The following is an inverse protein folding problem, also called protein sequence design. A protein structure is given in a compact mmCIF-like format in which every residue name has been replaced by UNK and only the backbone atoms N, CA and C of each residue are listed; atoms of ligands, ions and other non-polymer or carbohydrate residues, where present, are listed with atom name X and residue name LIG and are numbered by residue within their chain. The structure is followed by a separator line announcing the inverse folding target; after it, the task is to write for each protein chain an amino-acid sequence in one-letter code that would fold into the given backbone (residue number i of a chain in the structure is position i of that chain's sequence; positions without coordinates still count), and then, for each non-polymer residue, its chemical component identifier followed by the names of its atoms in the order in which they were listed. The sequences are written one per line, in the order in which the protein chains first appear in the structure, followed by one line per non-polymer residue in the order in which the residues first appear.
data_IF_057501275024
#
_entry.id   IF_057501275024
#
_cell.length_a   1.000
_cell.length_b   1.000
_cell.length_c   1.000
_cell.angle_alpha   90.00
_cell.angle_beta   90.00
_cell.angle_gamma   90.00
#
_symmetry.space_group_name_H-M   'P 1'
#
loop_
_entity.id
_entity.type
_entity.pdbx_description
1 polymer ?
#
# COMPACT_ATOMS: atom_id res chain seq x y z
N UNK A 1 4.97 22.43 -31.08
CA UNK A 1 6.20 22.07 -30.26
C UNK A 1 6.31 22.51 -28.84
N UNK A 2 5.87 21.46 -27.59
CA UNK A 2 5.88 22.05 -26.66
C UNK A 2 7.53 22.21 -26.41
N UNK A 3 7.45 23.39 -25.61
CA UNK A 3 8.87 23.27 -24.99
C UNK A 3 8.50 23.16 -23.30
N UNK A 4 9.27 21.89 -22.72
CA UNK A 4 8.90 21.66 -21.22
C UNK A 4 9.86 22.23 -20.61
N UNK A 5 9.49 22.99 -19.69
CA UNK A 5 10.86 23.54 -19.21
C UNK A 5 11.04 22.71 -17.96
N UNK A 6 12.33 22.77 -17.59
CA UNK A 6 13.06 21.44 -16.31
C UNK A 6 12.35 21.96 -15.24
N UNK A 7 11.89 23.12 -14.90
CA UNK A 7 11.30 23.32 -13.32
C UNK A 7 9.92 23.39 -13.10
N UNK A 8 8.93 23.36 -14.62
CA UNK A 8 7.82 22.92 -14.87
C UNK A 8 7.36 21.45 -14.47
N UNK A 9 8.27 20.86 -14.55
CA UNK A 9 8.45 19.29 -15.04
C UNK A 9 8.66 18.83 -13.09
N UNK A 10 9.52 19.28 -12.90
CA UNK A 10 10.31 19.04 -11.56
C UNK A 10 8.98 19.04 -10.10
N UNK A 11 8.34 20.58 -10.09
CA UNK A 11 7.44 20.96 -9.52
C UNK A 11 6.12 20.07 -9.66
N UNK A 12 5.87 20.15 -11.02
CA UNK A 12 4.85 18.88 -10.94
C UNK A 12 4.55 17.60 -10.72
N UNK A 13 6.00 16.80 -10.34
CA UNK A 13 5.96 15.60 -10.27
C UNK A 13 6.17 15.77 -8.18
N UNK A 14 6.94 16.98 -7.91
CA UNK A 14 6.33 17.16 -6.64
C UNK A 14 5.49 17.40 -5.85
N UNK A 15 4.49 18.21 -6.50
CA UNK A 15 3.12 18.52 -6.51
C UNK A 15 2.25 17.25 -6.79
N UNK A 16 2.56 16.23 -7.79
CA UNK A 16 2.09 15.25 -7.45
C UNK A 16 2.08 14.10 -6.62
N UNK A 17 3.37 14.03 -5.74
CA UNK A 17 3.38 13.25 -4.89
C UNK A 17 3.22 13.43 -3.46
N UNK A 18 3.26 14.89 -3.14
CA UNK A 18 2.65 15.65 -2.25
C UNK A 18 0.75 15.68 -2.25
N UNK A 19 0.35 15.79 -3.36
CA UNK A 19 -1.19 15.61 -3.86
C UNK A 19 -1.55 14.08 -3.47
N UNK A 20 -1.02 13.00 -3.97
CA UNK A 20 -1.17 11.88 -3.93
C UNK A 20 -0.82 11.45 -2.39
N UNK A 21 -0.18 11.94 -1.60
CA UNK A 21 0.39 11.35 -0.24
C UNK A 21 -0.93 11.38 0.97
N UNK A 22 -2.11 12.98 0.33
CA UNK A 22 -3.05 13.25 1.93
C UNK A 22 -4.36 12.83 0.81
N UNK A 23 -4.71 13.16 -0.34
CA UNK A 23 -5.96 12.75 -1.60
C UNK A 23 -5.88 11.25 -1.73
N UNK A 24 -6.78 10.77 -1.05
CA UNK A 24 -7.47 9.95 -2.57
C UNK A 24 -8.32 10.31 -3.91
N UNK A 25 -8.47 9.30 -4.87
CA UNK A 25 -8.77 9.42 -5.80
C UNK A 25 -10.39 9.77 -5.66
N UNK A 26 -11.61 10.06 -6.21
CA UNK A 26 -12.86 10.32 -6.36
C UNK A 26 -13.57 9.23 -6.20
N UNK A 27 -13.20 8.13 -6.87
CA UNK A 27 -13.98 7.14 -7.64
C UNK A 27 -13.01 5.89 -6.31
N UNK A 28 -12.00 5.95 -6.04
CA UNK A 28 -12.00 5.07 -4.58
C UNK A 28 -12.25 5.33 -3.10
N UNK A 29 -12.87 6.68 -2.81
CA UNK A 29 -13.86 7.29 -1.63
C UNK A 29 -15.03 6.72 -2.14
N UNK A 30 -15.88 6.76 -3.79
CA UNK A 30 -16.77 6.07 -3.39
C UNK A 30 -17.44 5.03 -4.17
N UNK A 31 -16.11 3.97 -4.60
CA UNK A 31 -16.42 2.46 -4.47
C UNK A 31 -16.22 1.83 -2.83
N UNK A 32 -15.17 2.34 -2.31
CA UNK A 32 -15.00 2.23 -0.69
C UNK A 32 -16.29 2.49 -0.07
N UNK A 33 -17.00 3.64 -0.21
CA UNK A 33 -18.42 4.21 0.66
C UNK A 33 -19.45 3.02 -0.15
N UNK A 34 -19.47 2.63 -1.38
CA UNK A 34 -20.35 1.62 -1.83
C UNK A 34 -20.19 0.20 -0.94
N UNK A 35 -18.69 -0.14 -0.81
CA UNK A 35 -18.86 -1.20 0.01
C UNK A 35 -18.94 -1.15 1.61
N UNK A 36 -18.98 -0.06 1.98
CA UNK A 36 -19.11 0.57 3.17
C UNK A 36 -20.95 0.00 3.25
N UNK A 37 -21.43 0.42 2.77
CA UNK A 37 -22.93 0.06 3.37
C UNK A 37 -23.48 -1.15 2.78
N UNK A 38 -22.94 -1.80 1.70
CA UNK A 38 -22.86 -3.49 1.39
C UNK A 38 -22.27 -4.02 2.91
N UNK A 39 -21.36 -3.99 3.41
CA UNK A 39 -21.13 -4.53 4.42
C UNK A 39 -21.39 -5.48 5.27
N UNK A 40 -21.64 -6.73 5.55
CA UNK A 40 -22.66 -7.40 6.55
C UNK A 40 -21.74 -7.94 7.99
N UNK A 41 -20.02 -7.91 7.13
CA UNK A 41 -19.40 -8.37 8.41
C UNK A 41 -19.29 -7.39 9.33
N UNK A 42 -19.20 -6.96 10.68
CA UNK A 42 -19.15 -6.04 11.77
C UNK A 42 -17.75 -5.63 11.75
N UNK A 43 -16.44 -6.59 11.48
CA UNK A 43 -15.47 -6.36 11.81
C UNK A 43 -14.94 -5.30 10.43
N UNK A 44 -15.46 -6.36 9.20
CA UNK A 44 -14.89 -5.65 7.75
C UNK A 44 -15.52 -4.09 7.80
N UNK A 45 -16.58 -4.34 8.28
CA UNK A 45 -17.81 -2.43 7.99
C UNK A 45 -16.42 -1.66 9.06
N UNK A 46 -16.06 -2.26 10.27
CA UNK A 46 -15.38 -1.17 11.46
C UNK A 46 -13.74 -0.79 10.52
N UNK A 47 -13.35 -1.44 9.65
CA UNK A 47 -12.03 -1.32 8.76
C UNK A 47 -12.51 -0.26 7.60
N UNK A 48 -13.37 -0.70 6.68
CA UNK A 48 -13.52 0.54 5.63
C UNK A 48 -14.23 1.54 6.68
N UNK A 49 -14.91 1.93 7.44
CA UNK A 49 -14.71 3.38 8.28
C UNK A 49 -13.76 4.07 8.58
N UNK A 50 -12.55 3.01 9.22
CA UNK A 50 -11.25 3.82 9.33
C UNK A 50 -10.42 4.11 8.74
N UNK A 51 -11.18 3.01 7.75
CA UNK A 51 -10.14 3.80 5.79
C UNK A 51 -11.13 4.92 5.55
N UNK A 52 -11.91 5.27 5.73
CA UNK A 52 -13.17 6.39 5.07
C UNK A 52 -12.29 7.55 5.92
N UNK A 53 -12.49 7.18 7.25
CA UNK A 53 -12.15 8.31 7.92
C UNK A 53 -11.19 8.75 8.21
N UNK A 54 -10.06 7.75 8.06
CA UNK A 54 -8.41 8.43 8.09
C UNK A 54 -8.51 9.39 6.14
N UNK A 55 -8.90 8.55 5.27
CA UNK A 55 -9.28 9.65 4.45
C UNK A 55 -9.51 10.91 4.23
N UNK A 56 -10.74 11.23 4.71
CA UNK A 56 -11.21 12.12 5.01
C UNK A 56 -10.16 13.25 6.03
N UNK A 57 -9.59 12.41 6.95
CA UNK A 57 -8.74 13.30 7.53
C UNK A 57 -7.58 13.86 7.12
N UNK A 58 -7.07 12.68 6.58
CA UNK A 58 -5.74 12.90 5.70
C UNK A 58 -5.93 14.43 4.70
N UNK A 59 -6.97 14.12 3.62
CA UNK A 59 -7.21 15.17 3.23
C UNK A 59 -7.57 16.92 3.71
N UNK A 60 -8.02 16.65 4.87
CA UNK A 60 -8.40 18.36 5.58
C UNK A 60 -7.24 18.31 6.14
N UNK A 61 -6.62 17.56 7.21
CA UNK A 61 -4.98 17.77 7.88
C UNK A 61 -3.95 17.50 6.98
N UNK A 62 -3.93 17.53 5.38
CA UNK A 62 -2.31 17.64 4.69
C UNK A 62 -1.72 16.92 5.36
N UNK A 63 -1.90 15.23 5.46
CA UNK A 63 -0.91 14.45 6.04
C UNK A 63 -0.86 12.91 5.88
N UNK A 64 -0.11 12.29 5.62
CA UNK A 64 -0.39 10.84 4.57
C UNK A 64 -1.39 9.88 4.96
N UNK A 65 -2.31 9.23 3.83
CA UNK A 65 -2.91 8.12 3.91
C UNK A 65 -2.26 6.68 4.95
N UNK A 66 -0.89 6.91 4.84
CA UNK A 66 -0.42 6.13 5.29
C UNK A 66 1.38 6.13 5.80
N UNK A 67 1.68 5.65 6.81
CA UNK A 67 3.17 5.59 7.02
C UNK A 67 4.17 5.27 5.95
N UNK A 68 3.36 4.08 5.30
CA UNK A 68 4.43 3.96 4.42
C UNK A 68 4.29 4.89 3.19
N UNK A 69 4.76 5.66 2.71
CA UNK A 69 4.64 6.68 1.88
C UNK A 69 5.22 5.86 0.84
N UNK A 70 5.95 4.82 0.44
CA UNK A 70 6.16 4.08 -0.61
C UNK A 70 6.82 4.43 -1.39
N UNK A 71 7.03 3.58 -2.57
CA UNK A 71 8.53 3.60 -3.48
C UNK A 71 7.36 4.53 -4.90
N UNK A 72 8.40 5.35 -5.93
CA UNK A 72 7.42 6.41 -6.93
C UNK A 72 7.74 5.35 -7.79
N UNK A 73 6.55 5.37 -8.50
CA UNK A 73 6.86 4.78 -10.16
C UNK A 73 6.13 6.01 -10.93
N UNK A 74 7.24 6.08 -11.90
CA UNK A 74 6.20 7.12 -13.19
C UNK A 74 6.40 6.43 -14.49
N UNK A 75 4.58 6.70 -14.94
CA UNK A 75 5.34 6.42 -16.80
C UNK A 75 5.06 7.14 -17.37
N UNK A 76 5.88 7.51 -18.17
CA UNK A 76 5.77 9.18 -18.78
C UNK A 76 5.50 8.67 -20.36
N UNK A 77 5.07 9.19 -20.88
CA UNK A 77 5.00 9.01 -22.61
C UNK A 77 5.35 10.03 -22.89
N UNK A 78 6.05 10.25 -23.48
CA UNK A 78 6.36 11.62 -24.60
C UNK A 78 6.76 11.42 -25.86
N UNK A 79 5.64 12.49 -26.12
CA UNK A 79 5.40 13.13 -27.88
C UNK A 79 6.72 13.36 -28.88
N UNK A 80 6.39 12.55 -29.63
CA UNK A 80 7.84 12.61 -30.77
C UNK A 80 8.34 14.28 -30.70
N UNK A 81 6.74 15.23 -30.81
CA UNK A 81 7.36 17.12 -30.62
C UNK A 81 7.24 17.65 -29.84
N UNK A 82 7.98 17.41 -28.49
CA UNK A 82 8.25 17.26 -27.35
C UNK A 82 9.70 17.88 -27.10
N UNK A 83 10.24 19.31 -26.52
CA UNK A 83 11.81 19.68 -26.42
C UNK A 83 11.31 19.58 -24.95
N UNK A 84 12.51 19.13 -24.46
CA UNK A 84 12.84 20.05 -22.74
C UNK A 84 13.95 20.90 -22.62
N UNK A 85 13.91 21.88 -21.69
CA UNK A 85 14.65 23.02 -21.52
C UNK A 85 15.84 22.17 -20.65
N UNK A 86 17.05 22.70 -20.70
CA UNK A 86 18.20 22.62 -20.08
C UNK A 86 18.84 20.42 -20.49
N UNK A 87 19.40 19.91 -19.54
CA UNK A 87 20.09 19.12 -20.20
C UNK A 87 20.03 17.96 -18.97
N UNK A 88 19.15 18.10 -18.12
CA UNK A 88 18.41 16.87 -16.93
C UNK A 88 18.09 16.14 -18.57
N UNK A 89 18.03 14.69 -17.67
CA UNK A 89 17.46 13.75 -18.46
C UNK A 89 16.36 13.67 -17.57
N UNK A 90 15.02 12.98 -18.21
CA UNK A 90 14.04 12.73 -17.39
C UNK A 90 13.25 11.98 -16.21
N UNK A 91 14.68 11.39 -15.74
CA UNK A 91 14.94 10.31 -14.59
C UNK A 91 15.38 11.52 -13.69
N UNK A 92 16.29 12.25 -13.91
CA UNK A 92 16.79 13.29 -13.11
C UNK A 92 16.04 14.21 -12.65
N UNK A 93 15.17 14.76 -13.57
CA UNK A 93 14.10 15.47 -13.54
C UNK A 93 12.94 15.02 -12.34
N UNK A 94 12.69 13.38 -12.64
CA UNK A 94 11.93 13.33 -11.80
C UNK A 94 11.92 12.57 -10.35
N UNK A 95 13.42 12.39 -10.55
CA UNK A 95 14.05 12.43 -8.76
C UNK A 95 14.77 13.26 -8.20
N UNK A 96 14.62 14.31 -8.70
CA UNK A 96 14.42 16.11 -7.56
C UNK A 96 12.95 15.86 -7.68
N UNK A 97 11.92 15.82 -8.04
CA UNK A 97 10.55 16.12 -7.74
C UNK A 97 10.17 14.96 -6.87
N UNK A 98 10.87 14.07 -6.83
CA UNK A 98 10.94 12.86 -5.16
C UNK A 98 11.21 13.50 -4.25
N UNK A 99 12.69 14.10 -4.66
CA UNK A 99 13.44 14.38 -3.40
C UNK A 99 13.07 15.77 -2.66
N UNK A 100 12.06 16.67 -3.77
CA UNK A 100 11.41 17.42 -3.29
C UNK A 100 9.90 17.80 -2.24
N UNK A 101 9.40 16.94 -2.80
CA UNK A 101 8.26 16.34 -1.94
C UNK A 101 8.50 15.11 -0.82
N UNK A 102 9.41 14.27 -0.96
CA UNK A 102 9.79 13.76 0.30
C UNK A 102 10.09 14.40 1.22
N UNK A 103 11.17 15.85 1.09
CA UNK A 103 11.46 16.62 1.84
C UNK A 103 10.91 17.83 2.54
N UNK A 104 9.35 17.87 1.86
CA UNK A 104 8.67 19.12 2.19
C UNK A 104 8.48 19.13 3.16
N UNK A 105 8.77 20.66 4.16
CA UNK A 105 9.04 20.47 5.44
C UNK A 105 7.39 20.98 5.97
N UNK A 106 6.42 21.50 5.24
CA UNK A 106 5.20 21.09 6.02
C UNK A 106 4.70 19.95 5.93
N UNK A 107 4.75 19.13 5.13
CA UNK A 107 4.49 17.21 5.22
C UNK A 107 5.45 16.72 4.53
N UNK A 108 6.28 16.75 5.37
CA UNK A 108 7.93 15.69 5.22
C UNK A 108 7.29 14.44 5.24
N UNK A 109 7.25 13.46 4.04
CA UNK A 109 7.35 12.24 3.94
C UNK A 109 8.17 10.63 4.30
N UNK A 110 7.87 9.98 4.18
CA UNK A 110 8.81 8.41 4.90
C UNK A 110 9.85 8.00 3.56
N UNK A 111 11.05 8.43 3.87
CA UNK A 111 11.79 7.70 2.87
C UNK A 111 12.25 6.43 3.27
N UNK A 112 11.98 4.97 2.19
CA UNK A 112 11.91 3.83 2.15
C UNK A 112 12.72 3.43 1.19
N UNK A 113 13.26 4.45 0.52
CA UNK A 113 14.56 3.35 -0.45
C UNK A 113 15.71 3.30 0.18
N UNK A 114 16.51 1.89 -0.08
CA UNK A 114 18.04 1.86 0.61
C UNK A 114 18.77 1.45 -0.86
N UNK A 115 20.23 2.58 -0.62
CA UNK A 115 21.26 1.82 -1.10
C UNK A 115 21.94 0.65 -0.78
N UNK A 116 22.50 -0.07 -2.10
CA UNK A 116 22.80 -1.49 -1.74
C UNK A 116 22.30 -2.60 -1.29
N UNK A 117 21.12 -2.65 -2.27
CA UNK A 117 19.93 -3.68 -1.88
C UNK A 117 20.79 -5.25 -1.11
N UNK A 118 21.47 -5.44 -1.81
CA UNK A 118 21.73 -7.37 -1.50
C UNK A 118 23.41 -6.78 -0.35
N UNK A 119 23.67 -5.53 0.21
CA UNK A 119 24.98 -5.56 1.14
C UNK A 119 24.19 -4.57 2.32
N UNK A 120 24.77 -3.42 2.50
CA UNK A 120 24.67 -2.74 3.60
C UNK A 120 23.07 -1.94 3.79
N UNK A 121 22.54 -2.07 2.23
CA UNK A 121 20.87 -1.85 3.03
C UNK A 121 20.89 -0.35 3.61
N UNK A 122 21.78 1.07 3.15
CA UNK A 122 21.18 2.35 3.88
C UNK A 122 20.52 2.97 3.18
N UNK A 123 19.62 3.46 4.05
CA UNK A 123 18.44 4.37 3.69
C UNK A 123 19.07 5.78 2.51
N UNK A 124 18.77 6.25 1.58
CA UNK A 124 18.90 6.93 0.99
C UNK A 124 18.17 8.38 1.20
N UNK A 125 17.26 8.84 2.27
CA UNK A 125 17.16 10.04 2.82
C UNK A 125 16.04 10.48 2.31
N UNK A 126 16.12 10.73 1.15
CA UNK A 126 15.40 11.76 0.29
C UNK A 126 14.10 10.86 -0.58
N UNK A 127 14.05 9.13 -0.36
CA UNK A 127 13.46 8.21 -1.47
C UNK A 127 13.79 8.19 -2.78
N UNK A 128 14.94 8.74 -3.02
CA UNK A 128 14.94 8.29 -4.59
C UNK A 128 16.01 6.99 -4.45
N UNK A 129 16.67 6.53 -5.97
CA UNK A 129 15.81 6.42 -6.61
C UNK A 129 14.17 5.87 -7.41
N UNK A 130 13.28 6.75 -7.88
CA UNK A 130 12.26 6.47 -8.19
C UNK A 130 12.48 5.15 -9.78
N UNK A 131 11.33 4.70 -9.69
CA UNK A 131 11.14 3.66 -10.87
C UNK A 131 10.76 4.60 -12.25
N UNK A 132 11.13 4.51 -13.08
CA UNK A 132 10.93 5.64 -13.98
C UNK A 132 10.87 4.84 -15.47
N UNK A 133 9.59 4.83 -16.07
CA UNK A 133 9.50 4.01 -16.99
C UNK A 133 9.11 5.64 -18.95
N UNK A 134 9.53 5.35 -19.48
CA UNK A 134 9.82 6.16 -20.49
C UNK A 134 8.98 5.51 -21.87
N UNK A 135 8.42 5.85 -22.61
CA UNK A 135 7.75 5.64 -24.00
C UNK A 135 7.84 7.19 -25.08
N UNK A 136 8.01 7.17 -26.20
CA UNK A 136 7.82 7.22 -26.93
C UNK A 136 6.75 7.06 -28.02
N UNK A 137 5.59 8.43 -27.73
CA UNK A 137 4.63 8.65 -28.65
C UNK A 137 4.38 9.55 -29.55
N UNK A 138 3.31 9.49 -30.23
CA UNK A 138 3.47 10.25 -31.73
C UNK A 138 2.58 11.51 -30.72
N UNK A 139 2.62 13.39 -31.02
CA UNK A 139 2.18 13.99 -30.36
C UNK A 139 3.52 15.34 -29.88
N UNK A 140 2.57 16.37 -29.18
CA UNK A 140 3.36 17.67 -28.90
C UNK A 140 2.73 17.78 -27.28
N UNK A 141 3.00 16.72 -26.51
CA UNK A 141 2.78 16.32 -25.09
C UNK A 141 3.78 15.57 -24.45
N UNK A 142 3.74 15.70 -23.13
CA UNK A 142 4.05 14.78 -22.01
C UNK A 142 3.20 14.47 -21.26
N UNK A 143 2.54 13.22 -21.13
CA UNK A 143 1.37 12.08 -20.64
C UNK A 143 2.33 11.75 -19.65
N UNK A 144 1.91 12.01 -17.88
CA UNK A 144 3.14 11.24 -16.84
C UNK A 144 1.84 10.94 -15.86
N UNK A 145 1.75 9.46 -15.66
CA UNK A 145 1.21 8.92 -14.23
C UNK A 145 2.48 8.49 -13.30
N UNK A 146 1.44 8.93 -12.09
CA UNK A 146 2.84 8.85 -11.14
C UNK A 146 2.03 8.20 -10.18
N UNK A 147 2.97 7.34 -9.26
CA UNK A 147 2.32 6.54 -7.96
C UNK A 147 3.49 6.64 -7.03
N UNK A 148 2.48 6.38 -6.08
CA UNK A 148 3.06 5.98 -4.75
C UNK A 148 2.78 4.73 -3.89
N UNK A 149 3.69 3.52 -4.17
CA UNK A 149 3.21 2.59 -4.26
C UNK A 149 4.14 1.40 -3.11
N UNK A 150 3.15 1.31 -2.03
CA UNK A 150 3.55 1.00 -0.75
C UNK A 150 3.92 -0.29 -0.89
N UNK A 151 4.99 -0.91 0.15
CA UNK A 151 5.91 -2.16 -0.30
C UNK A 151 5.24 -2.98 0.53
N UNK A 152 4.56 -3.27 1.13
CA UNK A 152 3.35 -4.04 1.71
C UNK A 152 2.57 -4.64 0.32
N UNK A 153 2.29 -3.83 -0.44
CA UNK A 153 1.42 -4.52 -1.78
C UNK A 153 2.63 -4.52 -2.40
N UNK A 154 3.76 -4.23 -2.67
CA UNK A 154 4.52 -4.41 -4.05
C UNK A 154 5.58 -6.19 -3.58
N UNK A 155 5.25 -5.97 -2.36
CA UNK A 155 6.29 -7.56 -2.19
C UNK A 155 5.10 -8.17 -2.37
N UNK A 156 3.73 -8.34 -2.70
CA UNK A 156 2.37 -9.35 -3.24
C UNK A 156 2.28 -9.26 -4.32
N UNK A 157 3.11 -8.86 -5.43
CA UNK A 157 3.18 -9.45 -6.87
C UNK A 157 3.81 -10.76 -7.20
N UNK A 158 3.11 -11.40 -8.21
CA UNK A 158 3.14 -12.72 -8.45
C UNK A 158 3.24 -12.45 -9.94
N UNK A 159 4.12 -13.81 -10.25
CA UNK A 159 4.40 -13.79 -11.87
C UNK A 159 4.48 -15.62 -12.70
N UNK A 160 3.37 -15.52 -12.93
CA UNK A 160 3.43 -16.95 -13.39
C UNK A 160 3.74 -17.20 -15.23
N UNK A 161 4.39 -18.24 -15.80
CA UNK A 161 4.38 -18.56 -17.25
C UNK A 161 3.32 -19.80 -17.11
N UNK A 162 2.09 -19.24 -17.68
CA UNK A 162 1.12 -20.19 -17.80
C UNK A 162 1.37 -20.95 -18.73
N UNK A 163 0.67 -22.13 -19.25
CA UNK A 163 0.46 -22.78 -20.88
C UNK A 163 -1.02 -22.19 -21.15
N UNK A 164 -0.82 -22.25 -22.38
CA UNK A 164 -1.57 -21.24 -23.23
C UNK A 164 -3.46 -21.73 -23.12
N UNK A 165 -3.23 -22.90 -22.45
CA UNK A 165 -4.49 -24.00 -22.06
C UNK A 165 -5.29 -23.64 -20.90
N UNK A 166 -4.13 -23.29 -19.76
CA UNK A 166 -4.38 -22.88 -18.22
C UNK A 166 -5.28 -21.43 -17.66
N UNK A 167 -6.13 -22.02 -16.65
CA UNK A 167 -6.78 -21.28 -16.82
C UNK A 167 -6.33 -19.90 -15.74
N UNK A 168 -6.17 -18.67 -16.38
CA UNK A 168 -6.13 -17.76 -15.42
C UNK A 168 -6.51 -17.33 -14.24
N UNK A 169 -8.23 -17.39 -14.46
CA UNK A 169 -8.74 -17.13 -13.16
C UNK A 169 -8.47 -18.08 -11.69
N UNK A 170 -8.17 -19.57 -12.20
CA UNK A 170 -7.92 -20.57 -11.34
C UNK A 170 -6.41 -20.31 -11.48
N UNK A 171 -5.64 -19.99 -11.24
CA UNK A 171 -4.24 -19.34 -11.15
C UNK A 171 -4.56 -18.18 -10.09
N UNK A 172 -5.22 -17.32 -10.63
CA UNK A 172 -5.37 -15.89 -9.94
C UNK A 172 -6.08 -16.37 -8.35
N UNK A 173 -6.99 -17.59 -8.37
CA UNK A 173 -7.71 -17.98 -6.93
C UNK A 173 -6.79 -18.17 -6.39
N UNK A 174 -6.20 -19.12 -6.56
CA UNK A 174 -4.87 -19.69 -5.95
C UNK A 174 -3.72 -19.07 -5.74
N UNK A 175 -3.59 -17.52 -6.44
CA UNK A 175 -2.58 -16.73 -5.61
C UNK A 175 -3.09 -15.93 -4.52
N UNK A 176 -4.45 -15.62 -4.62
CA UNK A 176 -4.86 -14.08 -4.09
C UNK A 176 -5.03 -14.94 -2.23
N UNK A 177 -5.30 -15.99 -2.26
CA UNK A 177 -5.50 -16.57 -0.70
C UNK A 177 -4.06 -16.23 -0.10
N UNK A 178 -3.03 -16.79 -0.57
CA UNK A 178 -1.28 -16.50 -0.52
C UNK A 178 -0.76 -14.98 -0.06
N UNK A 179 -1.85 -13.96 -1.23
CA UNK A 179 -1.04 -12.10 -0.27
C UNK A 179 -1.79 -12.34 0.85
N UNK A 180 -2.65 -13.16 1.20
CA UNK A 180 -3.32 -12.73 2.51
C UNK A 180 -4.22 -11.17 2.76
N UNK A 181 -4.13 -11.00 4.17
CA UNK A 181 -4.04 -9.75 4.23
C UNK A 181 -2.89 -8.60 4.03
N UNK A 182 -1.12 -8.72 4.26
CA UNK A 182 -0.32 -8.07 3.80
C UNK A 182 -0.37 -7.44 3.44
N UNK A 183 -1.20 -7.05 2.30
CA UNK A 183 -1.17 -6.13 1.02
C UNK A 183 -2.72 -4.73 1.86
N UNK A 184 -3.43 -4.85 2.78
CA UNK A 184 -3.83 -4.18 3.32
C UNK A 184 -5.64 -3.51 2.25
N UNK A 185 -6.42 -4.90 1.98
CA UNK A 185 -7.82 -4.99 1.43
C UNK A 185 -8.52 -3.90 1.79
N UNK A 186 -9.74 -3.22 1.72
CA UNK A 186 -9.94 -3.28 0.02
C UNK A 186 -9.16 -2.87 -0.76
N UNK A 187 -8.65 -3.19 -1.76
CA UNK A 187 -7.88 -1.98 -2.72
C UNK A 187 -8.34 -3.08 -4.12
N UNK A 188 -7.54 -2.71 -5.02
CA UNK A 188 -7.30 -3.71 -6.46
C UNK A 188 -6.66 -4.36 -6.77
N UNK A 189 -6.56 -5.23 -7.70
CA UNK A 189 -6.00 -6.18 -8.70
C UNK A 189 -5.55 -5.53 -10.11
N UNK A 190 -4.64 -5.47 -9.66
CA UNK A 190 -3.45 -5.16 -11.42
C UNK A 190 -3.02 -6.38 -12.30
N UNK A 191 -3.69 -6.54 -13.06
CA UNK A 191 -3.38 -8.06 -13.75
C UNK A 191 -2.50 -7.89 -15.29
N UNK A 192 -1.70 -8.23 -15.83
CA UNK A 192 -1.06 -8.34 -17.16
C UNK A 192 -0.82 -9.44 -17.94
N UNK A 193 -1.47 -9.52 -19.27
CA UNK A 193 -1.81 -10.60 -19.91
C UNK A 193 -0.63 -11.02 -21.01
N UNK A 194 0.48 -11.53 -21.51
CA UNK A 194 0.79 -11.73 -22.64
C UNK A 194 2.22 -11.21 -22.91
N UNK A 195 2.81 -10.61 -23.80
CA UNK A 195 4.09 -10.18 -23.94
C UNK A 195 5.16 -11.28 -22.89
N UNK A 196 6.33 -10.48 -22.86
CA UNK A 196 7.62 -11.50 -21.89
C UNK A 196 7.13 -10.98 -20.57
N UNK A 197 7.65 -11.88 -19.66
CA UNK A 197 8.06 -11.90 -17.95
C UNK A 197 8.38 -10.28 -18.09
N UNK A 198 8.83 -9.78 -18.19
CA UNK A 198 8.72 -8.13 -17.75
C UNK A 198 7.69 -7.44 -17.90
N UNK A 199 6.77 -7.48 -19.49
CA UNK A 199 5.70 -6.90 -20.09
C UNK A 199 5.08 -7.05 -19.27
N UNK A 200 4.33 -8.05 -18.70
CA UNK A 200 3.36 -8.12 -18.12
C UNK A 200 3.49 -8.23 -16.76
N UNK A 201 4.56 -8.00 -16.09
CA UNK A 201 4.22 -7.13 -14.78
C UNK A 201 4.90 -5.73 -14.90
N UNK A 202 5.40 -4.80 -16.03
CA UNK A 202 5.12 -3.37 -16.33
C UNK A 202 3.42 -3.08 -16.63
N UNK A 203 2.62 -4.00 -17.19
CA UNK A 203 1.34 -4.14 -17.47
C UNK A 203 0.40 -4.22 -16.43
N UNK A 204 0.85 -5.27 -15.72
CA UNK A 204 -0.16 -5.11 -14.34
C UNK A 204 0.11 -4.02 -13.08
N UNK A 205 1.21 -3.62 -13.45
CA UNK A 205 1.92 -2.63 -12.63
C UNK A 205 0.99 -0.95 -13.23
N UNK A 206 0.98 -1.11 -14.64
CA UNK A 206 -0.10 0.06 -15.25
C UNK A 206 -1.05 0.31 -15.03
N UNK A 207 -1.70 -0.86 -15.18
CA UNK A 207 -3.14 -0.92 -15.15
C UNK A 207 -4.06 -0.75 -13.96
N UNK A 208 -2.65 -0.41 -12.80
CA UNK A 208 -3.49 0.10 -11.64
C UNK A 208 -3.86 1.58 -11.15
N UNK A 209 -2.92 1.77 -12.76
CA UNK A 209 -3.49 3.72 -12.62
C UNK A 209 -4.73 3.84 -13.31
N UNK A 210 -5.21 2.83 -13.53
CA UNK A 210 -6.64 3.26 -14.14
C UNK A 210 -7.98 3.84 -12.80
N UNK A 211 -9.32 4.67 -13.32
CA UNK A 211 -9.74 4.69 -12.56
C UNK A 211 -11.16 3.73 -11.75
N UNK A 212 -11.39 3.62 -10.86
CA UNK A 212 -12.15 2.35 -10.43
C UNK A 212 -13.86 2.93 -11.08
N UNK A 213 -14.05 1.60 -11.84
CA UNK A 213 -15.13 1.75 -12.75
C UNK A 213 -15.89 0.66 -12.89
N UNK A 214 -15.77 -0.53 -12.17
CA UNK A 214 -16.50 -1.86 -12.16
C UNK A 214 -17.92 -1.82 -12.16
N UNK A 215 -18.56 -0.78 -11.53
CA UNK A 215 -20.04 -0.74 -10.92
C UNK A 215 -20.43 -0.57 -12.71
N UNK A 216 -19.76 0.76 -12.98
CA UNK A 216 -20.42 0.84 -14.91
C UNK A 216 -20.08 0.04 -15.52
N UNK A 217 -18.83 -1.08 -15.72
CA UNK A 217 -18.85 -2.23 -16.67
C UNK A 217 -20.03 -3.15 -16.02
N UNK A 218 -20.64 -3.22 -14.80
CA UNK A 218 -21.55 -4.13 -14.55
C UNK A 218 -22.56 -3.51 -15.24
N UNK A 219 -22.72 -2.39 -15.35
CA UNK A 219 -24.42 -1.65 -16.08
C UNK A 219 -24.35 -1.95 -17.36
N UNK A 220 -23.09 -1.67 -17.84
CA UNK A 220 -23.38 -1.45 -19.41
C UNK A 220 -23.05 -3.26 -20.07
N UNK A 221 -22.22 -3.99 -19.29
CA UNK A 221 -21.58 -5.45 -19.15
C UNK A 221 -20.89 -5.19 -20.34
N UNK A 222 -19.93 -6.38 -20.44
CA UNK A 222 -19.05 -6.74 -21.03
C UNK A 222 -18.87 -6.77 -22.74
N UNK A 223 -18.28 -6.13 -23.46
CA UNK A 223 -17.98 -6.30 -24.63
C UNK A 223 -16.77 -6.92 -25.49
N UNK A 224 -16.05 -7.14 -24.89
CA UNK A 224 -15.03 -8.38 -24.99
C UNK A 224 -14.28 -9.04 -24.07
N UNK A 225 -13.55 -9.76 -24.53
CA UNK A 225 -12.77 -11.00 -23.47
C UNK A 225 -12.44 -10.79 -22.15
N UNK A 226 -11.60 -9.52 -22.23
CA UNK A 226 -10.85 -8.78 -21.23
C UNK A 226 -11.59 -7.98 -19.54
N UNK A 227 -12.97 -7.74 -20.57
CA UNK A 227 -13.87 -7.15 -19.61
C UNK A 227 -14.87 -8.34 -19.32
N UNK A 228 -15.27 -9.44 -19.90
CA UNK A 228 -15.56 -10.58 -19.19
C UNK A 228 -14.78 -11.17 -17.71
N UNK A 229 -13.36 -11.70 -18.19
CA UNK A 229 -12.62 -11.46 -17.28
C UNK A 229 -12.26 -11.16 -15.89
N UNK A 230 -12.38 -9.57 -16.40
CA UNK A 230 -12.37 -8.24 -15.23
C UNK A 230 -13.90 -8.60 -14.17
N UNK A 231 -15.29 -8.70 -14.67
CA UNK A 231 -15.77 -9.25 -14.24
C UNK A 231 -16.21 -10.36 -12.96
N UNK A 232 -15.81 -11.61 -14.14
CA UNK A 232 -15.78 -12.88 -13.52
C UNK A 232 -14.54 -12.99 -12.36
N UNK A 233 -13.57 -12.25 -12.42
CA UNK A 233 -12.15 -12.56 -11.24
C UNK A 233 -13.06 -11.51 -10.18
N UNK A 234 -13.77 -10.21 -10.60
CA UNK A 234 -14.02 -9.05 -9.53
C UNK A 234 -15.07 -10.24 -8.37
N UNK A 235 -15.81 -10.86 -9.10
CA UNK A 235 -16.93 -11.93 -8.31
C UNK A 235 -16.08 -12.82 -7.65
N UNK A 236 -15.05 -13.67 -8.21
CA UNK A 236 -14.82 -14.49 -7.72
C UNK A 236 -13.76 -14.43 -6.41
N UNK A 237 -12.80 -13.16 -6.68
CA UNK A 237 -12.20 -13.10 -5.07
C UNK A 237 -12.71 -12.38 -4.53
N UNK A 238 -13.62 -11.56 -4.65
CA UNK A 238 -14.65 -11.49 -3.49
C UNK A 238 -15.48 -12.72 -2.82
N UNK A 239 -15.91 -13.51 -3.74
CA UNK A 239 -16.33 -15.00 -3.30
C UNK A 239 -15.29 -15.40 -1.96
N UNK A 240 -14.27 -15.15 -2.28
CA UNK A 240 -13.26 -16.06 -1.66
C UNK A 240 -13.58 -15.28 -0.08
N UNK A 241 -14.18 -13.97 0.02
CA UNK A 241 -14.32 -13.85 1.87
C UNK A 241 -13.65 -14.04 2.41
N UNK A 242 -12.03 -13.23 2.16
CA UNK A 242 -11.35 -12.85 2.56
C UNK A 242 -11.60 -11.44 3.22
N UNK A 243 -12.27 -10.41 3.02
CA UNK A 243 -12.85 -8.96 3.23
C UNK A 243 -11.66 -8.16 3.79
N UNK A 244 -12.05 -7.15 3.55
CA UNK A 244 -11.15 -5.58 4.08
C UNK A 244 -10.51 -6.17 5.24
N UNK A 245 -9.12 -5.98 5.08
CA UNK A 245 -8.07 -6.05 6.50
C UNK A 245 -7.71 -7.50 6.30
N UNK A 246 -8.68 -8.72 5.67
CA UNK A 246 -8.63 -10.09 6.36
C UNK A 246 -9.34 -10.12 7.24
N UNK A 247 -10.51 -9.65 7.58
CA UNK A 247 -11.28 -9.84 8.75
C UNK A 247 -12.76 -10.32 8.35
N UNK A 248 -12.03 -11.08 7.13
CA UNK A 248 -13.88 -11.66 6.28
C UNK A 248 -14.66 -11.05 6.56
N UNK A 249 -15.39 -10.96 5.24
CA UNK A 249 -16.37 -10.17 4.64
C UNK A 249 -16.46 -10.17 3.09
N UNK A 250 -17.48 -8.73 2.48
CA UNK A 250 -18.19 -8.91 1.46
C UNK A 250 -16.95 -8.39 0.54
N UNK A 251 -15.91 -7.23 0.72
CA UNK A 251 -15.39 -6.58 -0.17
C UNK A 251 -13.80 -7.24 0.39
N UNK A 252 -13.17 -7.92 -0.74
CA UNK A 252 -11.71 -7.34 -0.85
C UNK A 252 -10.94 -6.93 -1.66
N UNK A 253 -11.66 -6.99 -2.73
CA UNK A 253 -11.46 -5.91 -4.44
C UNK A 253 -12.55 -4.93 -4.32
N UNK A 254 -11.95 -4.07 -4.57
CA UNK A 254 -12.70 -2.68 -5.25
C UNK A 254 -13.17 -2.85 -6.93
N UNK A 255 -12.26 -3.50 -7.14
CA UNK A 255 -12.08 -3.79 -8.71
C UNK A 255 -10.46 -4.90 -9.03
N UNK A 256 -10.93 -4.95 -10.46
CA UNK A 256 -9.73 -5.84 -11.17
C UNK A 256 -9.50 -4.78 -12.19
N UNK A 257 -8.19 -4.55 -12.81
CA UNK A 257 -7.88 -3.73 -14.17
C UNK A 257 -6.78 -4.84 -14.86
N UNK A 258 -7.05 -4.99 -16.03
CA UNK A 258 -6.30 -5.78 -16.84
C UNK A 258 -5.81 -5.15 -17.87
N UNK A 259 -4.97 -5.35 -18.20
CA UNK A 259 -3.85 -4.61 -19.79
C UNK A 259 -3.14 -6.31 -20.26
N UNK A 260 -3.26 -6.30 -22.04
CA UNK A 260 -2.99 -7.52 -22.43
C UNK A 260 -1.87 -6.78 -23.40
N UNK A 261 -1.41 -7.57 -23.44
CA UNK A 261 0.03 -7.58 -25.07
C UNK A 261 -0.08 -8.92 -25.93
N UNK A 262 0.09 -8.63 -27.14
CA UNK A 262 0.37 -10.18 -27.93
C UNK A 262 1.51 -10.48 -27.43
N UNK A 263 1.68 -11.93 -27.42
CA UNK A 263 2.72 -13.10 -27.15
C UNK A 263 2.79 -14.24 -27.78
N UNK A 264 3.97 -14.95 -27.38
CA UNK A 264 4.71 -16.14 -28.23
C UNK A 264 3.28 -16.75 -27.90
N UNK A 265 3.48 -17.77 -29.23
CA UNK A 265 2.09 -18.62 -28.94
C UNK A 265 2.31 -19.79 -28.29
N UNK A 266 3.74 -20.30 -27.49
CA UNK A 266 4.19 -21.12 -26.72
C UNK A 266 3.98 -20.48 -25.50
N UNK A 267 3.55 -19.37 -25.08
CA UNK A 267 3.76 -18.94 -23.76
C UNK A 267 2.63 -18.30 -23.20
N UNK A 268 2.16 -17.72 -22.10
CA UNK A 268 1.28 -17.06 -21.80
C UNK A 268 1.71 -16.39 -20.30
N UNK A 269 2.75 -15.74 -20.21
CA UNK A 269 2.67 -14.35 -19.13
C UNK A 269 1.74 -14.56 -18.54
N UNK A 270 1.59 -14.69 -17.43
CA UNK A 270 0.36 -13.69 -16.51
C UNK A 270 1.44 -13.41 -14.79
N UNK A 271 1.32 -11.79 -14.85
CA UNK A 271 1.34 -11.15 -13.61
C UNK A 271 0.33 -10.63 -12.97
N UNK A 272 0.40 -10.38 -11.61
CA UNK A 272 -0.58 -10.14 -10.33
C UNK A 272 -0.18 -9.23 -9.77
N UNK A 273 -0.44 -7.67 -9.51
CA UNK A 273 0.23 -6.56 -8.44
C UNK A 273 -1.14 -6.30 -7.44
N UNK A 274 -1.13 -6.31 -6.43
CA UNK A 274 -2.30 -5.68 -5.75
C UNK A 274 -2.12 -4.51 -5.50
N UNK A 275 -2.78 -3.31 -5.35
CA UNK A 275 -2.80 -2.42 -5.10
C UNK A 275 -3.85 -1.88 -3.92
N UNK A 276 -3.25 -1.64 -2.37
CA UNK A 276 -3.51 -1.42 -1.20
C UNK A 276 -4.74 -0.36 -0.89
N UNK A 277 -4.94 0.10 -0.03
CA UNK A 277 -6.30 0.60 0.73
C UNK A 277 -5.46 2.31 0.42
N UNK A 278 -4.11 2.45 0.44
CA UNK A 278 -3.19 3.68 0.34
C UNK A 278 -3.59 3.53 -1.18
N UNK A 279 -5.01 3.88 -2.10
CA UNK A 279 -4.37 3.99 -3.57
C UNK A 279 -4.03 5.56 -3.70
N UNK A 280 -2.76 5.43 -4.03
CA UNK A 280 -2.06 6.59 -4.21
C UNK A 280 -1.62 6.98 -5.91
N UNK A 281 -2.57 7.40 -6.76
CA UNK A 281 -1.62 7.47 -8.39
C UNK A 281 -2.67 8.92 -8.61
N UNK A 282 -2.08 9.25 -9.56
CA UNK A 282 -2.49 10.56 -10.33
C UNK A 282 -2.25 10.66 -11.59
N UNK A 283 -3.12 11.32 -12.80
CA UNK A 283 -2.45 11.73 -13.82
C UNK A 283 -2.10 13.13 -14.28
N UNK A 284 -1.45 13.81 -14.94
CA UNK A 284 -1.37 15.10 -15.78
C UNK A 284 -0.62 14.56 -17.10
N UNK A 285 -0.80 16.17 -17.43
CA UNK A 285 0.10 16.34 -19.02
C UNK A 285 0.50 17.58 -18.65
N UNK A 286 1.98 17.59 -19.50
CA UNK A 286 2.39 18.86 -19.84
C UNK A 286 2.45 19.29 -21.55
N UNK A 287 2.30 20.54 -21.35
CA UNK A 287 2.42 21.18 -23.11
C UNK A 287 2.79 22.22 -23.06
N UNK A 288 4.02 22.38 -21.76
CA UNK A 288 4.41 23.84 -21.88
C UNK A 288 3.69 24.62 -21.62
N UNK A 289 2.60 25.25 -21.29
CA UNK A 289 2.00 26.06 -20.57
C UNK A 289 2.44 26.51 -18.89
N UNK A 290 3.36 25.37 -18.38
CA UNK A 290 3.20 25.94 -16.70
C UNK A 290 3.51 24.75 -15.75
N UNK A 291 3.78 24.47 -14.74
CA UNK A 291 3.08 23.36 -13.65
C UNK A 291 2.32 22.75 -13.74
N UNK A 292 1.99 21.55 -13.60
CA UNK A 292 0.92 20.82 -13.76
C UNK A 292 -0.21 21.28 -12.51
N UNK A 293 -1.94 21.60 -12.94
CA UNK A 293 -2.64 21.63 -11.94
C UNK A 293 -3.42 20.59 -11.25
N UNK A 294 -3.93 20.37 -10.33
CA UNK A 294 -3.82 19.26 -9.66
C UNK A 294 -5.18 19.52 -8.72
N UNK A 295 -6.44 19.09 -9.76
CA UNK A 295 -8.07 19.39 -8.67
C UNK A 295 -8.12 18.60 -7.73
N UNK A 296 -8.36 18.91 -6.47
CA UNK A 296 -8.36 18.25 -5.23
C UNK A 296 -9.54 17.66 -5.69
N UNK A 297 -10.24 16.55 -4.40
CA UNK A 297 -11.31 16.11 -4.80
C UNK A 297 -12.41 16.86 -3.77
N UNK A 298 -13.86 16.54 -4.32
CA UNK A 298 -14.65 17.27 -3.98
C UNK A 298 -14.82 16.65 -2.38
N UNK A 299 -14.89 17.69 -1.76
CA UNK A 299 -15.41 16.86 -0.17
C UNK A 299 -16.50 16.79 0.08
N UNK A 300 -17.98 16.94 -1.07
CA UNK A 300 -18.99 15.97 -0.99
C UNK A 300 -18.82 14.49 -1.10
N UNK A 301 -18.11 14.47 -1.38
CA UNK A 301 -17.13 12.59 -2.26
C UNK A 301 -17.28 11.93 -0.84
N UNK A 302 -16.97 12.74 0.31
CA UNK A 302 -16.88 11.51 1.38
C UNK A 302 -18.12 11.40 2.19
N UNK A 303 -18.48 9.87 2.44
CA UNK A 303 -19.48 9.90 3.03
C UNK A 303 -19.81 10.10 4.47
N UNK A 304 -20.57 10.35 4.95
CA UNK A 304 -20.84 10.49 6.48
C UNK A 304 -20.61 9.27 7.42
N UNK A 305 -19.53 9.25 7.58
CA UNK A 305 -18.98 8.24 8.01
C UNK A 305 -18.42 8.19 9.48
N UNK A 306 -18.73 8.30 10.43
CA UNK A 306 -18.17 9.12 11.80
C UNK A 306 -17.81 7.66 12.19
N UNK A 307 -16.47 7.49 12.49
CA UNK A 307 -16.22 6.22 12.87
C UNK A 307 -15.92 6.67 14.93
N UNK A 308 -15.94 5.52 15.19
CA UNK A 308 -15.78 5.79 17.03
C UNK A 308 -15.24 3.91 17.69
N UNK A 309 -14.52 3.94 18.12
CA UNK A 309 -14.65 3.04 19.02
C UNK A 309 -15.75 2.24 19.93
N UNK A 310 -15.71 0.77 19.00
CA UNK A 310 -16.97 -0.43 19.87
C UNK A 310 -16.98 0.25 21.05
N UNK A 311 -18.49 0.49 21.64
CA UNK A 311 -18.48 0.28 22.73
C UNK A 311 -18.32 -0.74 23.61
N UNK A 312 -18.16 -2.16 22.74
CA UNK A 312 -17.87 -3.45 22.91
C UNK A 312 -16.89 -3.83 23.68
N UNK A 313 -15.46 -2.90 22.67
CA UNK A 313 -14.28 -2.91 22.95
C UNK A 313 -13.66 -2.88 24.42
N UNK A 314 -12.85 -4.69 24.35
CA UNK A 314 -11.89 -4.60 26.05
C UNK A 314 -11.22 -3.17 26.17
N UNK A 315 -11.57 -2.61 27.00
CA UNK A 315 -10.28 -1.19 27.54
C UNK A 315 -9.01 -1.93 28.32
N UNK A 316 -7.96 -1.35 27.96
CA UNK A 316 -6.76 -2.36 28.48
C UNK A 316 -5.85 -1.17 28.64
N UNK A 317 -5.51 -0.99 29.85
CA UNK A 317 -4.60 -0.41 30.26
C UNK A 317 -3.12 -0.94 30.52
N UNK A 318 -2.33 -0.72 29.14
CA UNK A 318 -0.87 -1.41 28.92
C UNK A 318 0.49 -1.28 30.05
N UNK A 319 -0.02 -0.11 31.23
CA UNK A 319 0.75 0.21 32.27
C UNK A 319 0.73 -0.65 33.62
N UNK A 320 -0.79 -1.61 33.67
CA UNK A 320 -1.00 -2.38 34.62
C UNK A 320 -1.37 -3.96 33.95
N UNK A 321 -1.93 -4.04 32.80
CA UNK A 321 -2.09 -5.45 31.79
C UNK A 321 -1.14 -6.71 32.73
N UNK A 322 -1.90 -7.37 33.26
CA UNK A 322 -1.21 -9.11 33.43
C UNK A 322 -1.29 -10.11 32.49
N UNK A 323 -0.53 -10.64 32.57
CA UNK A 323 -0.21 -12.40 31.86
C UNK A 323 -1.47 -13.11 32.44
N UNK A 324 -2.26 -12.71 33.15
CA UNK A 324 -3.20 -13.30 33.38
C UNK A 324 -4.68 -12.93 32.93
N UNK A 325 -4.58 -11.43 32.86
CA UNK A 325 -5.78 -10.62 31.98
C UNK A 325 -5.35 -11.40 30.69
N UNK A 326 -4.49 -10.91 29.64
CA UNK A 326 -4.09 -11.55 28.19
C UNK A 326 -4.74 -12.79 28.03
N UNK A 327 -4.44 -13.54 28.88
CA UNK A 327 -5.25 -15.26 28.39
C UNK A 327 -6.81 -15.65 28.52
N UNK A 328 -7.12 -14.39 29.24
CA UNK A 328 -8.55 -14.10 28.81
C UNK A 328 -9.52 -13.50 27.47
N UNK A 329 -7.91 -13.50 26.57
CA UNK A 329 -8.69 -12.66 25.48
C UNK A 329 -8.99 -14.49 24.43
N UNK A 330 -9.93 -13.19 23.46
CA UNK A 330 -9.84 -15.05 22.52
C UNK A 330 -9.73 -13.94 21.11
N UNK A 331 -9.42 -14.78 20.06
CA UNK A 331 -9.38 -14.52 18.95
C UNK A 331 -10.97 -13.39 18.43
N UNK A 332 -11.04 -12.42 17.62
CA UNK A 332 -11.84 -11.54 17.69
C UNK A 332 -12.30 -10.78 18.13
N UNK A 333 -12.15 -11.11 19.67
CA UNK A 333 -11.78 -10.05 20.38
C UNK A 333 -11.12 -8.59 20.13
N UNK A 334 -12.31 -7.33 20.26
CA UNK A 334 -12.17 -5.80 20.23
C UNK A 334 -11.12 -5.16 21.18
N UNK A 335 -9.51 -4.90 21.14
CA UNK A 335 -9.39 -4.31 22.49
C UNK A 335 -8.92 -2.81 22.12
N UNK A 336 -9.21 -2.27 23.45
CA UNK A 336 -9.11 -0.63 23.52
C UNK A 336 -7.81 -0.22 24.07
N UNK A 337 -7.13 0.40 23.58
CA UNK A 337 -5.38 0.42 24.33
C UNK A 337 -4.92 1.39 24.41
N UNK A 338 -4.57 1.66 26.08
CA UNK A 338 -3.87 3.06 26.41
C UNK A 338 -3.14 2.92 27.04
N UNK A 339 -1.82 3.76 27.66
CA UNK A 339 -0.56 3.84 27.99
C UNK A 339 0.57 3.69 26.98
N UNK A 340 1.71 3.05 27.48
CA UNK A 340 2.56 3.25 26.92
C UNK A 340 3.28 1.88 26.09
N UNK A 341 3.87 1.83 24.73
CA UNK A 341 4.23 0.70 24.19
C UNK A 341 5.53 0.79 23.27
N UNK A 342 6.12 0.21 23.44
CA UNK A 342 7.04 -0.10 22.95
C UNK A 342 7.13 -0.17 21.21
N UNK A 343 7.95 0.49 20.21
CA UNK A 343 8.10 0.34 19.36
C UNK A 343 9.44 -0.39 18.59
N UNK A 344 9.37 -1.17 17.52
CA UNK A 344 10.58 -2.06 16.62
C UNK A 344 9.82 -2.77 15.94
N UNK A 345 10.54 -3.01 14.42
CA UNK A 345 10.84 -4.06 13.51
C UNK A 345 11.31 -4.65 12.81
N UNK A 346 11.86 -4.59 11.68
CA UNK A 346 12.67 -5.60 11.07
C UNK A 346 14.28 -5.42 12.01
N UNK A 347 14.86 -4.00 11.73
CA UNK A 347 16.16 -3.93 12.23
C UNK A 347 16.35 -3.87 13.52
N UNK A 348 15.41 -3.43 14.42
CA UNK A 348 15.56 -3.29 15.71
C UNK A 348 15.41 -4.49 16.29
N UNK A 349 14.84 -5.54 15.62
CA UNK A 349 14.27 -7.13 16.19
C UNK A 349 16.14 -7.88 15.81
N UNK A 350 16.47 -7.74 14.79
CA UNK A 350 17.65 -8.14 14.24
C UNK A 350 18.81 -7.74 15.52
N UNK A 351 19.00 -6.19 15.60
CA UNK A 351 19.57 -5.69 16.72
C UNK A 351 20.00 -6.70 18.12
N UNK A 352 18.54 -6.79 18.67
CA UNK A 352 18.28 -7.37 19.38
C UNK A 352 18.95 -8.93 20.07
N UNK A 353 18.60 -9.25 18.78
CA UNK A 353 19.01 -10.74 18.55
C UNK A 353 20.56 -10.70 18.97
N UNK A 354 21.20 -9.93 17.42
CA UNK A 354 22.62 -9.76 17.89
C UNK A 354 23.29 -9.41 19.62
N UNK A 355 22.42 -8.96 20.28
CA UNK A 355 22.92 -8.78 21.61
C UNK A 355 22.42 -9.35 22.29
N UNK A 356 21.57 -10.02 22.32
CA UNK A 356 21.08 -11.63 22.98
C UNK A 356 22.45 -12.46 22.64
N UNK A 357 22.67 -12.55 21.24
CA UNK A 357 23.97 -13.56 21.14
C UNK A 357 25.10 -13.64 21.61
N UNK A 358 25.64 -12.23 21.68
CA UNK A 358 26.27 -11.16 22.18
C UNK A 358 26.32 -11.27 24.06
N UNK A 359 25.59 -12.16 24.44
CA UNK A 359 25.30 -11.79 25.82
C UNK A 359 25.43 -10.03 26.41
N UNK A 360 25.35 -9.30 25.38
CA UNK A 360 24.94 -7.93 25.52
C UNK A 360 23.65 -7.28 26.82
N UNK A 361 23.34 -7.20 27.65
CA UNK A 361 22.31 -6.37 28.56
C UNK A 361 21.36 -5.23 27.48
N UNK A 362 19.97 -5.62 27.37
CA UNK A 362 19.16 -4.90 26.24
C UNK A 362 19.14 -3.25 26.61
N UNK A 363 18.85 -2.73 26.14
CA UNK A 363 18.45 -0.98 26.85
C UNK A 363 17.20 -0.76 27.21
N UNK A 364 15.90 -1.53 26.87
CA UNK A 364 14.87 -1.34 27.27
C UNK A 364 14.43 -3.16 28.18
N UNK A 365 13.57 -2.99 28.94
CA UNK A 365 13.08 -3.99 30.23
C UNK A 365 11.24 -4.90 29.16
N UNK A 366 11.14 -5.73 28.57
CA UNK A 366 10.65 -6.23 27.62
C UNK A 366 9.15 -6.61 28.45
N UNK A 367 9.63 -7.01 30.16
CA UNK A 367 8.75 -7.75 31.05
C UNK A 367 7.48 -7.26 31.33
N UNK A 368 6.33 -7.53 30.74
CA UNK A 368 5.07 -7.27 30.86
C UNK A 368 4.60 -5.79 29.98
N UNK A 369 5.61 -5.82 28.69
CA UNK A 369 5.22 -5.29 28.10
C UNK A 369 4.53 -5.30 26.37
N UNK A 370 4.24 -4.86 25.74
CA UNK A 370 3.73 -4.68 24.41
C UNK A 370 4.86 -4.34 23.13
N UNK A 371 5.01 -4.61 22.25
CA UNK A 371 5.66 -3.91 21.24
C UNK A 371 4.82 -3.75 20.08
N UNK A 372 4.59 -2.69 19.54
CA UNK A 372 4.26 -1.86 18.18
C UNK A 372 5.22 -2.33 17.22
N UNK A 373 4.74 -2.73 15.92
CA UNK A 373 5.78 -2.67 15.06
C UNK A 373 5.05 -1.34 13.83
N UNK A 374 5.76 -0.89 14.10
CA UNK A 374 5.41 0.81 13.37
C UNK A 374 7.03 1.17 12.78
N UNK A 375 6.68 1.69 11.90
CA UNK A 375 7.79 2.79 11.43
C UNK A 375 7.05 4.20 11.20
N UNK A 376 6.85 4.71 12.04
CA UNK A 376 5.95 6.09 11.48
C UNK A 376 6.42 7.61 10.65
N UNK A 377 5.55 8.07 10.39
CA UNK A 377 5.84 9.48 9.52
C UNK A 377 6.92 10.09 10.33
N UNK A 378 7.74 10.96 10.28
CA UNK A 378 7.58 11.96 11.37
C UNK A 378 6.79 13.29 11.44
N UNK A 379 6.67 13.79 12.75
CA UNK A 379 6.08 14.71 13.50
C UNK A 379 6.48 15.97 12.57
N UNK A 380 5.23 16.81 12.31
CA UNK A 380 5.60 18.21 11.62
C UNK A 380 4.75 19.32 12.51
N UNK A 381 5.15 20.27 12.87
CA UNK A 381 3.92 21.44 13.03
C UNK A 381 3.90 21.11 14.66
N UNK A 382 2.96 20.94 15.47
CA UNK A 382 2.55 20.35 17.01
C UNK A 382 2.04 19.06 16.93
N UNK A 383 2.37 18.07 15.97
CA UNK A 383 2.18 17.21 15.99
C UNK A 383 2.51 16.17 16.79
N UNK A 384 2.05 15.66 17.75
CA UNK A 384 2.56 14.62 18.95
C UNK A 384 3.48 13.22 18.18
N UNK A 385 3.27 13.14 17.10
CA UNK A 385 3.39 11.54 16.33
C UNK A 385 2.82 11.90 14.97
N UNK A 386 3.48 11.68 13.79
CA UNK A 386 3.13 11.92 12.35
C UNK A 386 2.38 10.36 12.47
N UNK A 387 2.26 10.15 11.31
CA UNK A 387 1.41 8.87 10.69
C UNK A 387 1.94 7.37 11.02
N UNK A 388 1.38 6.45 11.97
CA UNK A 388 1.86 5.38 12.45
C UNK A 388 1.10 4.20 12.22
N UNK A 389 0.70 3.81 11.07
CA UNK A 389 -0.04 2.53 10.97
C UNK A 389 0.63 1.48 11.04
N UNK A 390 0.30 0.24 11.27
CA UNK A 390 1.03 -0.97 11.57
C UNK A 390 2.01 -1.59 10.28
N UNK A 391 2.58 -2.46 10.63
CA UNK A 391 3.33 -3.32 9.52
C UNK A 391 3.06 -4.21 9.74
N UNK A 392 3.42 -5.33 8.74
CA UNK A 392 3.64 -6.67 8.34
C UNK A 392 3.84 -7.83 9.30
N UNK A 393 3.20 -8.34 10.39
CA UNK A 393 3.62 -8.85 11.64
C UNK A 393 4.56 -10.26 11.26
N UNK A 394 4.16 -10.63 9.95
CA UNK A 394 5.09 -12.31 9.41
C UNK A 394 5.92 -11.79 9.59
N UNK A 395 6.83 -10.67 8.94
CA UNK A 395 8.42 -10.00 8.78
C UNK A 395 8.73 -10.40 10.11
N UNK A 396 8.55 -10.47 11.31
CA UNK A 396 8.84 -10.62 12.45
C UNK A 396 8.69 -12.05 13.22
N UNK A 397 8.31 -13.01 12.11
CA UNK A 397 8.00 -14.15 13.01
C UNK A 397 9.22 -15.17 13.28
N UNK A 398 10.39 -14.87 12.82
CA UNK A 398 11.07 -15.63 12.84
C UNK A 398 12.00 -14.93 14.10
N UNK A 399 11.56 -14.19 14.75
CA UNK A 399 12.13 -13.04 16.13
C UNK A 399 11.34 -13.62 17.02
N UNK A 400 9.78 -14.09 16.86
CA UNK A 400 9.18 -14.51 18.13
C UNK A 400 9.06 -14.94 18.60
N UNK A 401 10.23 -16.10 19.06
CA UNK A 401 10.82 -17.05 20.42
C UNK A 401 11.70 -16.50 20.89
N UNK A 402 12.75 -15.81 20.54
CA UNK A 402 13.47 -14.78 21.12
C UNK A 402 12.86 -14.07 21.63
N UNK A 403 11.66 -13.00 21.35
CA UNK A 403 11.33 -11.83 21.83
C UNK A 403 10.32 -12.32 23.01
N UNK A 404 9.50 -13.09 22.88
CA UNK A 404 8.77 -13.57 23.74
C UNK A 404 9.36 -14.30 25.13
N UNK A 405 10.80 -14.99 25.15
CA UNK A 405 11.40 -15.14 26.22
C UNK A 405 11.98 -13.96 27.10
N UNK A 406 11.85 -12.89 26.28
CA UNK A 406 12.60 -11.52 26.90
C UNK A 406 11.36 -11.24 28.00
N UNK A 407 10.08 -12.19 28.41
CA UNK A 407 8.97 -11.42 29.56
C UNK A 407 7.56 -10.42 28.47
N UNK A 408 7.93 -10.49 26.89
CA UNK A 408 7.29 -9.74 27.04
C UNK A 408 6.06 -10.48 26.59
N UNK A 409 4.80 -9.63 26.27
CA UNK A 409 3.25 -9.89 27.12
C UNK A 409 2.71 -10.08 25.41
N UNK A 410 2.88 -9.45 24.38
CA UNK A 410 2.41 -9.62 22.60
C UNK A 410 2.79 -8.35 22.03
N UNK A 411 2.75 -8.67 20.71
CA UNK A 411 3.00 -7.65 19.71
C UNK A 411 1.72 -7.18 19.37
N UNK A 412 2.11 -6.05 18.07
CA UNK A 412 0.91 -5.36 17.54
C UNK A 412 1.32 -5.13 15.93
N UNK A 413 0.92 -5.62 15.42
CA UNK A 413 1.03 -5.50 13.92
C UNK A 413 -0.07 -5.45 12.85
N UNK A 414 0.05 -5.71 11.63
CA UNK A 414 -1.21 -6.40 10.76
C UNK A 414 -0.64 -7.30 10.37
N UNK A 415 -2.10 -7.82 9.49
CA UNK A 415 -1.95 -9.39 8.68
C UNK A 415 -1.82 -10.50 9.67
N UNK A 416 -1.83 -11.76 8.76
CA UNK A 416 -1.72 -12.98 9.05
C UNK A 416 -0.19 -13.53 9.69
N UNK A 417 0.11 -14.73 10.81
CA UNK A 417 1.50 -14.67 11.40
C UNK A 417 1.92 -15.96 10.69
N UNK A 418 2.65 -16.87 10.20
CA UNK A 418 3.06 -17.78 10.20
C UNK A 418 2.61 -19.20 10.93
N UNK A 419 2.92 -20.09 10.56
CA UNK A 419 2.62 -21.09 11.58
C UNK A 419 3.29 -21.71 12.79
N UNK A 420 5.02 -21.43 12.78
CA UNK A 420 5.62 -21.49 13.51
C UNK A 420 5.61 -20.09 14.73
N UNK A 421 4.97 -19.04 14.19
CA UNK A 421 4.50 -17.89 15.49
C UNK A 421 3.68 -18.35 16.22
N UNK A 422 2.63 -19.08 15.50
CA UNK A 422 1.16 -19.39 15.98
C UNK A 422 1.85 -20.51 17.13
N UNK A 423 2.67 -21.05 16.84
CA UNK A 423 3.27 -22.49 17.83
C UNK A 423 4.52 -21.44 19.06
N UNK A 424 4.75 -20.91 18.58
CA UNK A 424 5.38 -20.05 19.76
C UNK A 424 4.76 -19.37 20.67
N UNK A 425 3.51 -18.73 19.73
CA UNK A 425 2.92 -18.05 20.76
C UNK A 425 2.00 -18.53 21.92
N UNK A 426 1.85 -19.82 21.49
CA UNK A 426 0.68 -20.82 22.11
C UNK A 426 1.69 -21.56 23.30
N UNK A 427 2.74 -21.42 22.73
CA UNK A 427 3.86 -21.98 24.09
C UNK A 427 4.66 -21.02 25.40
N UNK A 428 4.43 -20.05 25.08
CA UNK A 428 4.30 -18.63 25.71
C UNK A 428 3.19 -18.47 26.09
N UNK A 429 2.04 -18.83 25.86
CA UNK A 429 0.77 -18.31 26.22
C UNK A 429 0.64 -16.62 26.57
N UNK A 430 1.11 -15.81 24.96
CA UNK A 430 1.19 -14.59 24.76
C UNK A 430 -0.19 -14.55 24.06
#
# INVERSE_FOLDING_TARGET
MALIKTQDFIESVADALQYISYYHPEDYIQALAAAYEKEASPAAKDAIAQILTNSRMCAEGKRPLCQDTGIVVAFIKVGMQVRFEGDMTLEEMVNEGVRRAYLHPDNMLRASIVNDPAGARKNTRDNTPAITHVEMVAGDTVDIQIAAKGGGSENKSKLAMLNPNESIVDWVLEVVPEMGAGWCPPGMLGIGIGGSAEKAMLLAKESLMAPIDIQELQARGAQNRIEELRLELYEKVNQLGIGAQGLGGLTTVLDVKILDYPTHAASLPVAIIPNCAATRHVHFTLDGSGVAELTPPNPDVYPDVHWAPSPQAKRVNLETVTREETQTWRTGDTLLLTGKILTGRDAAHKRIQTMLANGESLPVDFTNKFIYYVGPVDAVRDEAVGPAGPTTATRMDSYTDMMLNTGLLGSIGKAERGEEALVEIAKYKS
#
